data_IF_066927584069
#
_entry.id   IF_066927584069
#
_cell.length_a   1.000
_cell.length_b   1.000
_cell.length_c   1.000
_cell.angle_alpha   90.00
_cell.angle_beta   90.00
_cell.angle_gamma   90.00
#
_symmetry.space_group_name_H-M   'P 1'
#
loop_
_entity.id
_entity.type
_entity.pdbx_description
1 polymer ?
#
# COMPACT_ATOMS: atom_id res chain seq x y z
N UNK A 1 -22.52 39.67 -3.48
CA UNK A 1 -21.13 40.32 -3.24
C UNK A 1 -21.68 39.95 -1.68
N UNK A 2 -20.69 39.01 -1.14
CA UNK A 2 -20.21 39.26 0.62
C UNK A 2 -20.25 40.60 0.82
N UNK A 3 -21.40 41.37 1.86
CA UNK A 3 -20.98 42.63 2.25
C UNK A 3 -20.15 42.63 3.76
N UNK A 4 -19.01 42.92 3.68
CA UNK A 4 -18.32 42.77 4.75
C UNK A 4 -18.08 44.81 4.96
N UNK A 5 -18.73 44.38 5.76
CA UNK A 5 -18.46 45.54 6.91
C UNK A 5 -17.65 45.30 8.27
N UNK A 6 -16.83 46.21 8.57
CA UNK A 6 -17.24 47.69 8.22
C UNK A 6 -16.44 48.01 7.12
N UNK A 7 -16.73 48.76 5.93
CA UNK A 7 -16.25 49.42 5.10
C UNK A 7 -15.94 51.15 4.87
N UNK A 8 -14.70 51.34 4.02
CA UNK A 8 -14.57 52.86 3.71
C UNK A 8 -15.27 53.29 2.57
N UNK A 9 -16.37 54.08 2.97
CA UNK A 9 -17.09 54.63 2.02
C UNK A 9 -16.76 56.07 1.36
N UNK A 10 -15.92 57.03 1.89
CA UNK A 10 -15.32 57.89 1.26
C UNK A 10 -14.26 58.68 1.90
N UNK A 11 -13.60 59.60 1.08
CA UNK A 11 -12.53 60.35 1.46
C UNK A 11 -12.86 61.70 1.22
N UNK A 12 -12.45 62.55 2.83
CA UNK A 12 -13.21 63.83 2.25
C UNK A 12 -11.80 64.75 3.00
N UNK A 13 -11.71 65.71 2.20
CA UNK A 13 -10.62 66.70 2.35
C UNK A 13 -10.88 68.15 2.63
N UNK A 14 -10.60 69.04 3.31
CA UNK A 14 -10.59 70.08 3.39
C UNK A 14 -9.61 71.37 3.27
N UNK A 15 -8.94 72.07 2.98
CA UNK A 15 -7.71 72.86 2.79
C UNK A 15 -6.65 71.86 2.20
N UNK A 16 -6.84 70.94 1.78
CA UNK A 16 -5.54 70.15 1.20
C UNK A 16 -4.54 70.94 0.10
N UNK A 17 -3.54 70.44 -0.17
CA UNK A 17 -2.62 70.36 -0.86
C UNK A 17 -2.99 69.70 -2.40
N UNK A 18 -3.43 70.32 -3.78
CA UNK A 18 -3.39 69.38 -4.91
C UNK A 18 -4.68 68.81 -4.68
N UNK A 19 -5.46 68.80 -3.36
CA UNK A 19 -7.36 68.49 -3.30
C UNK A 19 -8.02 69.06 -2.84
N UNK A 20 -7.46 70.02 -2.31
CA UNK A 20 -8.14 71.62 -1.99
C UNK A 20 -9.86 70.83 -0.95
N UNK A 21 -10.50 71.09 -1.05
CA UNK A 21 -11.87 70.58 -1.04
C UNK A 21 -12.63 69.24 -2.17
N UNK A 22 -12.13 68.42 -1.09
CA UNK A 22 -12.81 67.58 -2.52
C UNK A 22 -13.37 66.45 -1.67
N UNK A 23 -14.15 65.43 -2.17
CA UNK A 23 -14.93 64.40 -1.72
C UNK A 23 -14.74 63.11 -3.21
N UNK A 24 -14.18 61.93 -2.42
CA UNK A 24 -13.74 61.07 -3.47
C UNK A 24 -14.82 60.25 -2.11
N UNK A 25 -15.72 59.56 -3.07
CA UNK A 25 -16.39 58.13 -2.81
C UNK A 25 -15.92 56.64 -3.66
N UNK A 26 -15.67 55.89 -2.59
CA UNK A 26 -15.15 54.53 -2.45
C UNK A 26 -15.97 53.65 -2.82
N UNK A 27 -15.54 52.85 -4.18
CA UNK A 27 -16.48 51.58 -4.79
C UNK A 27 -16.01 50.20 -3.85
N UNK A 28 -16.78 49.91 -3.00
CA UNK A 28 -16.68 48.63 -2.38
C UNK A 28 -15.87 47.40 -2.45
N UNK A 29 -15.44 47.32 -3.66
CA UNK A 29 -14.54 46.53 -3.94
C UNK A 29 -13.19 47.02 -4.18
N UNK A 30 -13.17 47.93 -5.50
CA UNK A 30 -11.90 48.54 -5.50
C UNK A 30 -12.58 50.01 -6.15
N UNK A 31 -11.15 50.67 -6.08
CA UNK A 31 -11.20 52.31 -6.13
C UNK A 31 -9.60 52.50 -6.81
N UNK A 32 -9.74 52.66 -8.25
CA UNK A 32 -8.38 53.27 -8.66
C UNK A 32 -8.20 54.45 -8.54
N UNK A 33 -7.02 55.15 -8.64
CA UNK A 33 -6.61 56.88 -8.72
C UNK A 33 -5.59 56.43 -9.89
N UNK A 34 -6.04 57.03 -11.03
CA UNK A 34 -5.39 57.23 -12.17
C UNK A 34 -4.80 59.11 -12.59
N UNK A 35 -4.02 59.71 -13.07
CA UNK A 35 -3.67 60.44 -13.22
C UNK A 35 -1.80 60.73 -13.43
N UNK A 36 -1.74 61.86 -13.80
CA UNK A 36 -0.11 62.10 -14.36
C UNK A 36 0.88 62.23 -12.92
N UNK A 37 2.03 62.28 -13.39
CA UNK A 37 3.36 62.18 -12.51
C UNK A 37 2.69 63.71 -11.68
N UNK A 38 3.03 63.59 -10.05
CA UNK A 38 3.03 64.99 -9.40
C UNK A 38 1.38 65.38 -9.33
N UNK A 39 -0.07 64.81 -9.62
CA UNK A 39 -1.26 64.71 -9.60
C UNK A 39 -1.45 64.95 -8.22
N UNK A 40 -0.70 64.57 -7.46
CA UNK A 40 -1.37 63.57 -6.05
C UNK A 40 -1.85 62.56 -5.68
N UNK A 41 -1.96 61.90 -6.58
CA UNK A 41 -2.74 60.17 -6.32
C UNK A 41 -1.72 59.50 -4.86
N UNK A 42 -0.22 59.53 -4.61
CA UNK A 42 0.47 59.20 -3.61
C UNK A 42 -0.23 59.74 -2.42
N UNK A 43 -0.41 60.90 -2.46
CA UNK A 43 -0.99 62.00 -1.14
C UNK A 43 -2.15 61.37 -0.55
N UNK A 44 -3.54 60.74 -1.69
CA UNK A 44 -4.56 60.32 -1.16
C UNK A 44 -4.26 59.09 0.22
N UNK A 45 -2.94 57.79 -0.38
CA UNK A 45 -2.15 56.97 0.58
C UNK A 45 -2.15 57.55 1.63
N UNK A 46 -1.24 58.58 1.84
CA UNK A 46 -0.48 59.41 2.91
C UNK A 46 -1.33 59.68 4.05
N UNK A 47 -2.61 60.44 3.37
CA UNK A 47 -4.17 60.90 4.25
C UNK A 47 -4.67 59.67 4.77
N UNK A 48 -5.04 58.52 4.34
CA UNK A 48 -5.66 57.61 4.94
C UNK A 48 -4.26 57.59 6.10
N UNK A 49 -2.95 56.90 5.77
CA UNK A 49 -2.30 56.73 6.62
C UNK A 49 -2.46 57.61 7.91
N UNK A 50 -2.32 58.99 7.90
CA UNK A 50 -2.44 59.76 8.42
C UNK A 50 -3.70 59.63 9.62
N UNK A 51 -4.77 59.32 9.35
CA UNK A 51 -6.02 59.01 9.67
C UNK A 51 -5.80 57.96 10.57
N UNK A 52 -5.47 56.72 10.13
CA UNK A 52 -5.50 55.14 10.86
C UNK A 52 -3.98 55.49 11.89
N UNK A 53 -2.83 56.01 11.30
CA UNK A 53 -1.97 55.66 12.32
C UNK A 53 -1.39 56.85 12.99
N UNK A 54 -1.77 58.21 12.69
CA UNK A 54 -1.33 58.98 13.46
C UNK A 54 -0.72 59.53 12.92
N UNK A 55 0.38 60.90 13.72
CA UNK A 55 1.68 61.63 13.40
C UNK A 55 2.85 61.42 13.88
N UNK A 56 2.81 59.84 14.62
CA UNK A 56 4.12 59.25 15.27
C UNK A 56 4.55 58.38 14.34
N UNK A 57 3.81 57.87 13.66
CA UNK A 57 4.22 56.91 12.63
C UNK A 57 3.95 56.93 11.25
N UNK A 58 3.81 58.48 10.85
CA UNK A 58 3.71 58.95 9.45
C UNK A 58 4.75 58.83 8.65
N UNK A 59 4.83 58.65 7.61
CA UNK A 59 5.61 58.86 6.74
C UNK A 59 5.40 58.70 5.18
N UNK A 60 5.59 59.71 4.48
CA UNK A 60 5.36 59.77 2.99
C UNK A 60 5.17 58.44 2.24
N UNK A 61 4.57 58.14 1.43
CA UNK A 61 4.84 56.84 0.66
C UNK A 61 5.87 57.21 -0.74
N UNK A 62 6.25 58.46 -1.19
CA UNK A 62 7.17 58.88 -2.33
C UNK A 62 7.94 59.25 -1.87
N UNK A 63 9.33 58.43 -1.79
CA UNK A 63 10.25 59.02 -2.28
C UNK A 63 11.06 59.98 -2.85
N UNK A 64 10.77 61.24 -2.25
CA UNK A 64 10.64 62.55 -3.28
C UNK A 64 11.99 63.08 -2.54
N UNK A 65 12.75 64.31 -3.24
CA UNK A 65 13.33 64.64 -2.89
C UNK A 65 13.33 65.86 -1.40
N UNK A 66 12.62 65.94 -0.67
CA UNK A 66 12.09 66.61 0.46
C UNK A 66 11.52 65.25 1.22
N UNK A 67 11.45 65.12 2.76
CA UNK A 67 10.32 64.18 3.51
C UNK A 67 8.99 65.51 3.62
N UNK A 68 8.55 64.87 3.06
CA UNK A 68 6.76 65.93 3.22
C UNK A 68 6.27 65.38 4.82
N UNK A 69 6.48 66.53 5.62
CA UNK A 69 6.05 66.50 7.15
C UNK A 69 4.31 66.78 6.92
N UNK A 70 3.72 66.59 8.09
CA UNK A 70 2.51 66.65 8.12
C UNK A 70 2.02 68.04 7.87
N UNK A 71 2.20 68.70 8.29
CA UNK A 71 1.99 70.65 7.90
C UNK A 71 2.66 70.45 6.48
N UNK A 72 3.08 69.87 5.69
CA UNK A 72 3.53 70.21 4.55
C UNK A 72 2.32 69.93 3.60
N UNK A 73 1.63 69.16 4.33
CA UNK A 73 0.14 68.86 3.52
C UNK A 73 -1.19 69.83 3.05
N UNK A 74 -0.91 70.64 4.19
CA UNK A 74 -1.85 72.16 3.97
C UNK A 74 -1.54 72.79 2.89
N UNK A 75 -2.73 73.69 2.28
CA UNK A 75 -2.61 74.76 1.18
C UNK A 75 -1.53 75.80 2.05
N UNK A 76 -0.60 76.04 1.22
CA UNK A 76 -0.34 77.55 1.89
C UNK A 76 -1.40 78.76 1.69
N UNK A 77 -1.43 79.31 3.20
CA UNK A 77 -2.36 80.64 2.62
C UNK A 77 -1.44 81.55 3.12
N UNK A 78 -1.93 82.68 1.66
CA UNK A 78 -0.84 83.59 1.09
C UNK A 78 -1.37 84.64 2.31
N UNK A 79 -0.46 84.77 3.47
CA UNK A 79 -0.88 85.52 4.43
C UNK A 79 -0.33 85.06 5.78
N UNK A 80 -0.18 85.89 6.80
CA UNK A 80 -0.72 85.79 8.31
C UNK A 80 -0.96 85.01 9.20
N UNK A 81 -1.94 84.08 8.37
CA UNK A 81 -2.94 83.55 8.86
C UNK A 81 -2.75 81.77 8.92
N UNK A 82 -3.08 81.35 9.99
CA UNK A 82 -2.45 79.89 10.19
C UNK A 82 -2.93 79.33 9.18
N UNK A 83 -2.66 78.53 8.38
CA UNK A 83 -3.61 77.36 7.46
C UNK A 83 -3.73 76.37 7.93
N UNK A 84 -5.19 75.97 7.77
CA UNK A 84 -5.73 74.66 7.98
C UNK A 84 -6.11 73.57 7.60
N UNK A 85 -6.50 72.61 8.29
CA UNK A 85 -6.94 71.33 6.90
C UNK A 85 -7.55 70.30 7.98
N UNK A 86 -8.76 69.45 7.23
CA UNK A 86 -9.56 68.45 7.64
C UNK A 86 -8.56 67.17 6.89
N UNK A 87 -9.09 65.78 6.92
CA UNK A 87 -8.99 64.98 6.12
C UNK A 87 -10.02 63.42 7.12
N UNK A 88 -10.82 63.42 6.43
CA UNK A 88 -11.96 62.38 7.41
C UNK A 88 -12.59 61.33 6.56
N UNK A 89 -12.00 60.18 6.86
CA UNK A 89 -12.95 59.13 6.35
C UNK A 89 -14.68 58.60 6.70
N UNK A 90 -15.94 58.43 5.97
CA UNK A 90 -16.57 57.80 6.24
C UNK A 90 -16.33 56.71 6.18
N UNK A 91 -16.54 55.36 7.45
CA UNK A 91 -16.56 54.35 7.60
C UNK A 91 -18.42 53.80 7.75
N UNK A 92 -18.87 53.18 6.77
CA UNK A 92 -20.19 52.47 6.88
C UNK A 92 -20.09 51.43 7.75
N UNK A 93 -20.59 51.42 8.43
CA UNK A 93 -20.51 49.81 9.57
C UNK A 93 -21.24 48.64 9.81
N UNK A 94 -22.81 49.18 9.09
CA UNK A 94 -23.77 48.80 7.99
C UNK A 94 -24.24 49.30 7.09
N UNK A 95 -24.98 48.49 6.07
CA UNK A 95 -25.54 49.65 5.36
C UNK A 95 -26.33 50.32 5.47
N UNK A 96 -25.83 52.26 5.32
CA UNK A 96 -26.19 53.15 5.90
C UNK A 96 -26.47 54.13 6.81
N UNK A 97 -25.63 53.31 7.88
CA UNK A 97 -24.91 53.73 8.71
C UNK A 97 -23.35 53.81 9.10
N UNK A 98 -23.19 55.03 9.16
CA UNK A 98 -21.78 55.45 9.40
C UNK A 98 -20.87 56.38 10.41
N UNK A 99 -19.98 55.94 10.73
CA UNK A 99 -18.98 56.66 11.59
C UNK A 99 -18.05 57.48 10.59
N UNK A 100 -17.83 58.74 11.33
CA UNK A 100 -16.41 59.19 10.56
C UNK A 100 -15.38 59.58 11.39
N UNK A 101 -14.10 59.33 11.16
CA UNK A 101 -13.18 59.00 11.33
C UNK A 101 -11.76 59.88 10.72
N UNK A 102 -10.80 60.51 11.70
CA UNK A 102 -10.78 61.65 10.65
C UNK A 102 -9.18 62.28 11.75
N UNK A 103 -8.65 63.12 11.06
CA UNK A 103 -7.36 63.99 11.16
C UNK A 103 -7.67 65.36 10.90
N UNK A 104 -7.31 66.25 11.74
CA UNK A 104 -7.19 67.98 11.79
C UNK A 104 -5.37 68.42 11.76
N UNK A 105 -5.06 69.04 11.44
CA UNK A 105 -3.93 69.76 11.19
C UNK A 105 -4.09 71.08 11.07
N UNK A 106 -2.79 71.45 11.57
CA UNK A 106 -2.68 72.78 11.94
C UNK A 106 -1.15 73.24 11.10
N UNK A 107 -0.86 74.42 10.46
CA UNK A 107 0.32 75.04 10.13
C UNK A 107 1.52 75.05 11.28
N UNK A 108 0.88 75.28 13.05
CA UNK A 108 1.15 75.50 13.45
C UNK A 108 2.66 74.28 14.62
N UNK A 109 1.81 73.44 14.18
CA UNK A 109 2.20 72.34 14.73
C UNK A 109 2.64 71.02 13.83
N UNK A 110 3.62 69.76 13.59
CA UNK A 110 3.47 69.11 12.59
C UNK A 110 2.79 67.59 13.37
N UNK A 111 1.84 68.13 14.05
CA UNK A 111 0.97 66.86 15.00
C UNK A 111 -0.29 66.88 14.25
N UNK A 112 -0.98 65.55 13.89
CA UNK A 112 -2.45 66.11 13.90
C UNK A 112 -3.51 65.42 14.79
N UNK A 113 -4.56 66.29 15.19
CA UNK A 113 -4.97 65.80 16.16
C UNK A 113 -6.31 65.13 15.56
N UNK A 114 -6.34 63.50 16.03
CA UNK A 114 -7.55 62.80 15.55
C UNK A 114 -8.46 63.24 16.35
N UNK A 115 -9.70 62.86 15.79
CA UNK A 115 -11.35 63.27 16.09
C UNK A 115 -12.38 61.58 15.12
N UNK A 116 -13.39 61.97 16.20
CA UNK A 116 -14.55 60.96 15.76
C UNK A 116 -15.70 62.11 15.65
N UNK A 117 -16.65 61.84 14.72
CA UNK A 117 -17.65 62.04 14.25
C UNK A 117 -19.02 60.99 14.47
N UNK A 118 -19.59 61.40 15.16
CA UNK A 118 -21.08 60.32 15.83
C UNK A 118 -22.52 60.51 16.02
N UNK A 119 -23.67 60.48 15.76
CA UNK A 119 -24.60 60.96 16.62
C UNK A 119 -25.12 60.69 18.15
N UNK A 120 -23.80 60.07 18.48
CA UNK A 120 -24.47 59.55 20.34
C UNK A 120 -23.35 60.50 21.09
N UNK A 121 -23.77 60.06 22.64
CA UNK A 121 -23.16 60.75 23.81
C UNK A 121 -22.35 59.70 24.34
N UNK A 122 -22.08 58.25 23.94
CA UNK A 122 -21.28 57.41 24.99
C UNK A 122 -19.96 57.63 23.54
N UNK A 123 -18.88 57.46 23.91
CA UNK A 123 -17.56 57.41 23.46
C UNK A 123 -16.90 56.37 23.38
N UNK A 124 -17.52 55.13 24.04
CA UNK A 124 -16.79 54.35 24.44
C UNK A 124 -17.76 53.12 23.57
N UNK A 125 -18.92 53.47 23.60
CA UNK A 125 -19.73 52.81 22.13
C UNK A 125 -20.38 53.58 21.23
N UNK A 126 -19.71 53.26 20.06
CA UNK A 126 -20.01 54.58 18.87
C UNK A 126 -21.10 54.68 18.34
N UNK A 127 -22.15 55.46 18.30
CA UNK A 127 -23.50 55.57 17.59
C UNK A 127 -23.86 55.87 16.08
N UNK A 128 -23.52 55.10 15.14
CA UNK A 128 -23.47 55.58 13.42
C UNK A 128 -24.64 56.92 13.63
N UNK A 129 -23.95 57.48 12.34
CA UNK A 129 -25.04 58.56 11.84
C UNK A 129 -25.90 57.86 10.40
N UNK A 130 -26.85 58.28 10.58
CA UNK A 130 -27.61 58.28 9.30
C UNK A 130 -27.50 58.40 7.66
N UNK A 131 -26.51 59.13 7.76
CA UNK A 131 -25.67 59.73 6.47
C UNK A 131 -24.41 59.92 6.34
N UNK A 132 -23.56 60.48 5.16
CA UNK A 132 -22.29 60.11 5.35
C UNK A 132 -22.18 61.69 5.10
N UNK A 133 -21.08 62.35 5.90
CA UNK A 133 -20.93 63.67 5.99
C UNK A 133 -20.17 64.22 4.89
N UNK A 134 -19.77 65.58 4.26
CA UNK A 134 -19.21 65.54 3.31
C UNK A 134 -18.13 67.09 3.55
N UNK A 135 -17.26 67.24 2.53
CA UNK A 135 -16.98 68.52 2.59
C UNK A 135 -17.54 70.06 3.32
N UNK A 136 -18.73 69.82 2.46
CA UNK A 136 -19.94 71.11 2.88
C UNK A 136 -20.36 71.17 4.13
N UNK A 137 -20.28 69.87 4.58
CA UNK A 137 -21.44 69.94 6.11
C UNK A 137 -20.00 70.35 7.07
N UNK A 138 -18.71 70.40 7.01
CA UNK A 138 -17.95 71.13 7.87
C UNK A 138 -17.17 72.40 7.65
N UNK A 139 -17.89 72.77 6.24
CA UNK A 139 -17.13 74.20 5.60
C UNK A 139 -18.26 75.07 6.86
N UNK A 140 -18.08 76.32 7.58
CA UNK A 140 -19.05 77.05 7.98
C UNK A 140 -18.42 78.49 7.61
N UNK A 141 -19.74 79.36 6.94
CA UNK A 141 -19.60 80.49 6.53
C UNK A 141 -17.90 80.52 6.17
N UNK A 142 -17.78 80.33 4.83
CA UNK A 142 -16.99 79.83 3.97
C UNK A 142 -15.47 79.82 4.67
N UNK A 143 -15.36 79.46 5.63
CA UNK A 143 -14.24 78.95 6.68
C UNK A 143 -14.29 77.77 7.18
N UNK A 144 -12.68 78.11 7.33
CA UNK A 144 -12.03 76.47 8.07
C UNK A 144 -12.12 76.63 9.43
N UNK A 145 -12.81 76.39 10.40
CA UNK A 145 -13.26 76.47 11.99
C UNK A 145 -11.80 74.92 12.31
N UNK A 146 -11.66 75.58 13.97
CA UNK A 146 -10.87 74.75 14.54
C UNK A 146 -11.77 73.70 14.72
N UNK A 147 -11.14 72.86 15.60
CA UNK A 147 -11.70 71.08 15.89
C UNK A 147 -12.91 71.62 16.71
N UNK A 148 -12.26 72.25 17.77
CA UNK A 148 -13.09 73.13 18.97
C UNK A 148 -14.62 73.33 18.96
N UNK A 149 -14.10 74.75 17.99
CA UNK A 149 -15.17 75.79 17.49
C UNK A 149 -16.22 74.68 16.03
N UNK A 150 -15.80 73.81 15.17
CA UNK A 150 -16.34 72.86 15.29
C UNK A 150 -17.38 71.82 15.90
N UNK A 151 -16.82 71.71 16.83
CA UNK A 151 -17.67 70.78 18.03
C UNK A 151 -18.62 71.90 18.92
N UNK A 152 -18.30 72.46 18.61
CA UNK A 152 -19.93 73.84 19.14
C UNK A 152 -20.99 74.16 18.48
N UNK A 153 -20.31 73.76 17.07
CA UNK A 153 -21.15 74.66 15.81
C UNK A 153 -22.01 74.00 15.16
N UNK A 154 -21.75 72.50 15.25
CA UNK A 154 -22.45 71.54 14.64
C UNK A 154 -23.21 70.68 15.51
N UNK A 155 -24.74 70.83 15.03
CA UNK A 155 -25.75 70.73 15.47
C UNK A 155 -26.28 69.32 15.29
N UNK A 156 -25.71 68.84 14.52
CA UNK A 156 -25.99 67.44 13.42
C UNK A 156 -25.61 66.36 13.89
N UNK A 157 -24.45 66.32 14.62
CA UNK A 157 -23.59 65.51 14.63
C UNK A 157 -22.84 65.85 15.79
N UNK A 158 -22.16 64.88 16.56
CA UNK A 158 -20.96 65.18 17.72
C UNK A 158 -19.67 65.11 17.42
N UNK A 159 -18.55 65.88 17.65
CA UNK A 159 -17.38 65.84 17.11
C UNK A 159 -16.42 65.92 18.19
N UNK A 160 -15.44 64.88 18.78
CA UNK A 160 -14.59 65.11 19.98
C UNK A 160 -13.05 64.74 19.33
N UNK A 161 -12.16 64.95 19.71
CA UNK A 161 -11.03 64.84 19.37
C UNK A 161 -10.13 64.18 20.19
N UNK A 162 -9.10 63.41 20.08
CA UNK A 162 -9.14 62.30 21.25
C UNK A 162 -7.42 61.84 21.30
N UNK A 163 -6.84 61.66 22.24
CA UNK A 163 -5.10 61.57 21.99
C UNK A 163 -5.35 60.21 21.16
N UNK A 164 -4.08 59.84 20.89
CA UNK A 164 -3.70 58.65 19.53
C UNK A 164 -3.73 57.66 20.32
N UNK A 165 -3.41 56.92 21.94
CA UNK A 165 -4.29 55.92 22.81
C UNK A 165 -5.65 55.55 22.57
N UNK A 166 -6.05 56.56 22.91
CA UNK A 166 -7.55 56.85 23.11
C UNK A 166 -8.38 56.41 21.92
N UNK A 167 -7.91 57.03 20.82
CA UNK A 167 -8.88 57.05 19.47
C UNK A 167 -8.18 55.41 19.12
N UNK A 168 -6.97 54.99 18.99
CA UNK A 168 -6.48 53.90 18.20
C UNK A 168 -7.96 52.62 19.05
N UNK A 169 -7.40 52.92 20.71
CA UNK A 169 -8.43 51.58 21.43
C UNK A 169 -9.86 51.90 20.96
N UNK A 170 -10.43 52.78 21.23
CA UNK A 170 -11.73 53.09 20.59
C UNK A 170 -12.70 52.51 18.92
N UNK A 171 -11.47 52.74 18.03
CA UNK A 171 -11.05 52.16 16.68
C UNK A 171 -11.26 50.52 17.28
N UNK A 172 -10.48 49.94 17.79
CA UNK A 172 -10.47 48.90 17.72
C UNK A 172 -11.66 47.85 18.48
N UNK A 173 -11.97 48.68 19.79
CA UNK A 173 -13.23 48.14 20.53
C UNK A 173 -14.72 48.56 19.69
N UNK A 174 -14.48 48.96 18.76
CA UNK A 174 -15.81 49.16 17.69
C UNK A 174 -15.64 48.26 16.30
N UNK A 175 -14.82 47.26 16.93
CA UNK A 175 -14.21 46.72 15.27
C UNK A 175 -13.88 47.43 13.87
N UNK A 176 -13.99 48.59 13.66
CA UNK A 176 -13.37 49.44 12.99
C UNK A 176 -11.96 49.10 12.45
N UNK A 177 -11.04 49.30 13.31
CA UNK A 177 -9.78 48.29 13.26
C UNK A 177 -10.15 47.17 13.68
N UNK A 178 -9.41 46.24 12.75
CA UNK A 178 -8.98 44.65 13.26
C UNK A 178 -7.76 44.51 14.26
N UNK A 179 -7.06 45.37 14.48
CA UNK A 179 -5.53 45.43 15.51
C UNK A 179 -5.46 46.75 16.48
N UNK A 180 -5.49 45.48 17.43
CA UNK A 180 -5.20 47.16 18.31
C UNK A 180 -3.66 47.76 17.79
N UNK A 181 -4.37 48.92 17.75
CA UNK A 181 -2.99 50.12 17.06
C UNK A 181 -2.12 50.91 18.98
N UNK A 182 -2.53 50.38 20.15
CA UNK A 182 -2.61 51.07 21.08
C UNK A 182 -0.82 50.95 21.55
N UNK A 183 -0.35 49.72 21.00
CA UNK A 183 1.58 49.27 21.30
C UNK A 183 2.09 49.74 20.06
N UNK A 184 3.33 50.56 20.23
CA UNK A 184 3.77 50.73 19.93
C UNK A 184 4.78 50.29 18.10
N UNK A 185 4.52 48.67 18.76
CA UNK A 185 5.05 47.93 17.94
C UNK A 185 4.11 47.62 17.29
N UNK A 186 3.00 46.90 17.50
CA UNK A 186 1.62 46.96 16.21
C UNK A 186 1.73 47.79 15.64
N UNK A 187 1.48 49.16 15.53
CA UNK A 187 1.60 50.82 14.84
C UNK A 187 2.79 50.88 13.85
N UNK A 188 3.55 50.58 14.38
CA UNK A 188 5.10 50.44 13.57
C UNK A 188 4.69 49.62 12.12
N UNK A 189 4.59 48.45 12.85
CA UNK A 189 4.37 46.99 11.80
C UNK A 189 2.82 47.47 10.83
N UNK A 190 2.29 48.15 11.42
CA UNK A 190 0.73 48.13 10.82
C UNK A 190 0.91 49.37 9.51
N UNK A 191 1.95 50.41 10.14
CA UNK A 191 2.31 51.58 9.22
C UNK A 191 3.05 51.48 8.67
N UNK A 192 4.38 50.28 8.44
CA UNK A 192 4.58 49.87 7.64
C UNK A 192 3.97 49.21 6.22
N UNK A 193 2.63 48.64 6.24
CA UNK A 193 2.55 48.18 5.57
C UNK A 193 1.68 48.71 5.04
N UNK A 194 0.64 49.42 5.45
CA UNK A 194 -0.12 50.87 4.40
C UNK A 194 0.86 51.60 3.66
N UNK A 195 2.31 51.57 3.80
CA UNK A 195 3.61 52.27 2.65
C UNK A 195 3.54 51.18 1.99
N UNK A 196 3.96 49.99 1.78
CA UNK A 196 4.31 49.17 0.97
C UNK A 196 2.97 49.14 0.20
N UNK A 197 2.04 48.89 0.45
CA UNK A 197 0.50 48.94 -0.47
C UNK A 197 0.62 50.45 -1.32
N UNK A 198 0.77 51.84 -0.63
CA UNK A 198 1.20 52.91 -1.94
C UNK A 198 1.76 52.83 -2.32
N UNK A 199 3.08 52.00 -2.06
CA UNK A 199 4.74 52.43 -2.91
C UNK A 199 4.57 52.22 -4.42
N UNK A 200 4.08 51.12 -4.62
CA UNK A 200 3.63 50.48 -6.20
C UNK A 200 5.03 49.67 -6.51
N UNK A 201 5.75 49.74 -5.75
CA UNK A 201 6.56 48.65 -6.13
C UNK A 201 6.06 47.09 -5.86
N UNK A 202 5.21 46.54 -6.39
CA UNK A 202 4.52 45.39 -6.12
C UNK A 202 5.40 44.36 -4.92
N UNK A 203 4.00 43.74 -4.30
CA UNK A 203 4.09 43.12 -3.34
C UNK A 203 5.61 41.86 -3.51
N UNK A 204 6.75 42.63 -3.35
CA UNK A 204 8.11 41.02 -3.28
C UNK A 204 7.06 39.79 -1.88
N UNK A 205 6.80 38.93 -2.19
CA UNK A 205 6.34 38.09 -1.48
C UNK A 205 7.23 37.74 -0.80
N UNK A 206 8.31 38.08 -0.52
CA UNK A 206 9.28 38.00 0.46
C UNK A 206 10.16 38.98 1.73
N UNK A 207 8.69 40.03 1.48
CA UNK A 207 9.07 41.33 2.38
C UNK A 207 9.03 40.82 4.10
N UNK A 208 10.09 41.01 4.48
CA UNK A 208 10.20 40.30 5.76
C UNK A 208 9.11 40.93 7.39
N UNK A 209 8.73 42.22 6.66
CA UNK A 209 7.77 43.15 7.17
C UNK A 209 5.96 42.49 7.44
N UNK A 210 5.71 41.76 5.73
CA UNK A 210 4.74 41.07 5.79
C UNK A 210 4.50 39.87 6.75
N UNK A 211 5.51 38.92 6.72
CA UNK A 211 5.47 38.17 7.95
C UNK A 211 5.92 38.29 9.01
N UNK A 212 6.60 39.55 9.27
CA UNK A 212 6.73 39.74 11.07
C UNK A 212 5.34 40.23 11.06
N UNK A 213 4.30 40.94 10.21
CA UNK A 213 2.98 41.00 10.53
C UNK A 213 1.88 40.08 10.68
N UNK A 214 1.97 39.30 9.65
CA UNK A 214 1.29 37.50 9.61
C UNK A 214 1.52 36.63 10.71
N UNK A 215 2.57 36.68 11.78
CA UNK A 215 3.03 35.74 12.59
C UNK A 215 3.79 36.35 13.78
N UNK A 216 3.54 37.85 13.80
CA UNK A 216 3.95 38.62 14.97
C UNK A 216 5.41 37.81 15.22
N UNK A 217 6.32 38.81 16.65
CA UNK A 217 7.28 38.44 17.00
C UNK A 217 7.31 37.21 18.12
N UNK A 218 6.27 37.09 18.77
CA UNK A 218 6.14 36.82 19.74
C UNK A 218 4.99 35.01 19.05
N UNK A 219 4.21 35.05 18.42
CA UNK A 219 3.90 33.99 17.78
C UNK A 219 4.72 33.53 16.62
N UNK A 220 5.86 33.82 15.92
CA UNK A 220 6.60 33.72 14.91
C UNK A 220 7.87 32.54 15.92
N UNK A 221 8.53 32.82 17.03
CA UNK A 221 8.90 32.03 17.89
C UNK A 221 7.72 30.72 18.15
N UNK A 222 6.58 30.52 18.78
CA UNK A 222 5.71 29.55 18.48
C UNK A 222 5.69 28.47 17.42
N UNK A 223 5.27 29.29 16.48
CA UNK A 223 4.94 28.49 15.07
C UNK A 223 6.38 28.46 14.27
N UNK A 224 7.36 28.82 14.66
CA UNK A 224 8.31 28.71 14.01
C UNK A 224 8.94 27.29 14.95
N UNK A 225 8.70 27.21 16.13
CA UNK A 225 9.76 26.14 16.81
C UNK A 225 8.27 25.17 16.67
N UNK A 226 7.07 25.52 16.51
CA UNK A 226 5.92 23.48 16.42
C UNK A 226 6.17 23.40 14.64
N UNK A 227 6.76 24.65 13.69
CA UNK A 227 6.73 24.20 12.33
C UNK A 227 8.23 23.71 11.81
N UNK A 228 9.29 23.86 13.00
CA UNK A 228 10.39 23.18 13.20
C UNK A 228 10.31 21.79 13.65
N UNK A 229 9.14 21.52 14.45
CA UNK A 229 8.96 20.56 15.21
C UNK A 229 8.29 20.08 14.19
N UNK A 230 6.93 20.48 13.33
CA UNK A 230 6.34 19.44 12.21
C UNK A 230 7.51 19.82 11.45
N UNK A 231 8.23 20.00 10.76
CA UNK A 231 9.08 19.86 9.90
C UNK A 231 9.94 18.69 9.85
N UNK A 232 10.41 18.65 11.34
CA UNK A 232 11.33 17.60 12.15
C UNK A 232 10.24 16.02 11.84
N UNK A 233 9.23 16.08 12.50
CA UNK A 233 8.18 15.13 12.92
C UNK A 233 8.22 14.53 11.39
N UNK A 234 8.06 15.37 10.30
CA UNK A 234 7.40 14.68 9.02
C UNK A 234 9.19 14.32 8.37
N UNK A 235 10.32 15.09 8.80
CA UNK A 235 11.38 14.55 8.25
C UNK A 235 11.83 13.10 9.03
N UNK A 236 11.77 12.72 10.02
CA UNK A 236 11.39 11.31 10.95
C UNK A 236 10.42 10.57 10.17
N UNK A 237 9.24 11.26 9.83
CA UNK A 237 8.16 10.12 9.41
C UNK A 237 8.45 9.87 7.84
N UNK A 238 9.27 10.91 7.34
CA UNK A 238 9.91 10.08 5.96
C UNK A 238 11.02 9.27 6.06
N UNK A 239 11.73 9.45 6.72
CA UNK A 239 12.70 8.33 7.28
C UNK A 239 12.47 7.12 7.50
N UNK A 240 11.07 6.89 8.85
CA UNK A 240 10.58 5.90 8.88
C UNK A 240 10.02 5.30 8.09
N UNK A 241 9.25 6.24 6.64
CA UNK A 241 8.37 5.56 5.74
C UNK A 241 9.73 4.54 4.91
N UNK A 242 10.58 5.73 4.57
CA UNK A 242 11.69 5.24 4.06
C UNK A 242 12.29 4.10 4.06
N UNK A 243 12.59 3.42 5.98
CA UNK A 243 12.87 2.31 6.38
C UNK A 243 11.46 1.22 6.09
N UNK A 244 9.97 1.71 6.37
CA UNK A 244 9.33 0.99 5.92
C UNK A 244 9.08 0.34 4.47
N UNK A 245 9.59 1.16 3.74
CA UNK A 245 9.93 0.63 1.89
C UNK A 245 10.64 -0.69 2.18
N UNK A 246 11.64 -0.20 2.90
CA UNK A 246 13.14 -1.50 2.77
C UNK A 246 12.45 -2.29 3.49
N UNK A 247 11.78 -2.51 4.19
CA UNK A 247 11.55 -3.51 5.53
C UNK A 247 10.50 -4.18 4.12
N UNK A 248 9.35 -3.60 3.48
CA UNK A 248 8.49 -4.05 2.70
C UNK A 248 8.98 -4.84 1.69
N UNK A 249 9.87 -4.23 1.11
CA UNK A 249 11.19 -5.25 -0.25
C UNK A 249 11.66 -6.42 0.32
N UNK A 250 12.21 -6.00 1.70
CA UNK A 250 12.49 -7.47 2.18
C UNK A 250 11.65 -8.87 2.61
N UNK A 251 10.67 -7.96 2.97
CA UNK A 251 9.73 -9.17 3.43
C UNK A 251 9.04 -9.61 2.10
N UNK A 252 8.75 -8.66 1.06
CA UNK A 252 8.56 -9.14 -0.12
C UNK A 252 9.86 -10.17 -0.81
N UNK A 253 10.65 -9.92 -0.83
CA UNK A 253 12.00 -10.73 -1.38
C UNK A 253 12.17 -12.31 -0.87
N UNK A 254 12.00 -12.09 1.13
CA UNK A 254 11.01 -13.69 1.19
C UNK A 254 10.04 -14.13 1.27
N UNK A 255 8.92 -13.22 1.08
CA UNK A 255 7.76 -14.47 0.39
C UNK A 255 7.90 -14.85 -1.25
N UNK A 256 8.69 -14.18 -1.77
CA UNK A 256 9.00 -14.59 -3.00
C UNK A 256 10.33 -15.91 -2.99
N UNK A 257 10.88 -16.18 -2.10
CA UNK A 257 11.50 -17.24 -1.67
C UNK A 257 11.02 -18.21 -1.42
N UNK A 258 10.54 -17.85 0.02
CA UNK A 258 9.96 -18.85 0.26
C UNK A 258 8.36 -19.25 -0.67
N UNK A 259 7.96 -18.83 -1.91
CA UNK A 259 7.12 -19.24 -2.56
C UNK A 259 7.66 -20.58 -3.69
N UNK A 260 8.69 -19.81 -4.12
CA UNK A 260 9.97 -20.34 -4.84
C UNK A 260 10.28 -21.91 -4.04
N UNK A 261 10.66 -21.48 -2.93
CA UNK A 261 10.67 -22.93 -2.02
C UNK A 261 9.86 -24.11 -2.19
N UNK A 262 8.54 -23.36 -1.74
CA UNK A 262 7.21 -24.38 -2.17
C UNK A 262 6.94 -24.97 -3.09
N UNK A 263 7.13 -24.35 -4.07
CA UNK A 263 7.39 -24.87 -5.48
C UNK A 263 8.25 -25.87 -5.84
N UNK A 264 9.61 -25.82 -5.33
CA UNK A 264 10.28 -26.61 -5.76
C UNK A 264 10.17 -28.14 -4.64
N UNK A 265 9.63 -27.74 -3.69
CA UNK A 265 8.90 -28.79 -2.66
C UNK A 265 7.86 -29.64 -2.91
N UNK A 266 7.13 -29.22 -4.02
CA UNK A 266 5.74 -29.72 -4.44
C UNK A 266 6.60 -30.60 -5.92
N UNK A 267 7.37 -30.03 -6.62
CA UNK A 267 8.07 -30.89 -7.51
C UNK A 267 8.73 -31.94 -6.98
N UNK A 268 9.51 -31.91 -5.85
CA UNK A 268 10.06 -32.69 -5.13
C UNK A 268 9.77 -33.69 -4.92
N UNK A 269 8.02 -33.28 -4.24
CA UNK A 269 7.22 -34.75 -4.04
C UNK A 269 6.50 -35.18 -4.87
N UNK A 270 6.60 -34.58 -6.10
CA UNK A 270 5.93 -35.11 -6.94
C UNK A 270 7.01 -36.04 -7.97
N UNK A 271 7.83 -35.55 -8.14
CA UNK A 271 9.14 -36.49 -8.72
C UNK A 271 9.54 -37.76 -7.80
N UNK A 272 9.62 -37.54 -6.74
CA UNK A 272 9.62 -38.14 -5.24
C UNK A 272 8.35 -39.78 -5.51
N UNK A 273 7.85 -39.47 -5.72
CA UNK A 273 6.61 -40.06 -5.40
C UNK A 273 6.54 -40.87 -6.89
N UNK A 274 6.55 -40.28 -7.98
CA UNK A 274 6.76 -40.97 -9.57
C UNK A 274 8.19 -41.77 -9.52
N UNK A 275 9.46 -41.62 -8.94
CA UNK A 275 10.69 -42.40 -8.60
C UNK A 275 10.27 -43.28 -7.84
N UNK A 276 9.46 -43.46 -6.71
CA UNK A 276 8.67 -44.75 -6.07
C UNK A 276 7.93 -45.65 -6.61
N UNK A 277 7.00 -44.60 -7.68
CA UNK A 277 6.21 -45.72 -8.33
C UNK A 277 6.61 -46.17 -9.24
N UNK A 278 7.78 -45.50 -9.90
CA UNK A 278 8.93 -46.23 -10.93
C UNK A 278 9.73 -47.76 -10.54
N UNK A 279 9.86 -47.20 -9.50
CA UNK A 279 10.53 -48.36 -8.66
C UNK A 279 9.85 -49.55 -8.48
N UNK A 280 8.92 -48.91 -7.81
CA UNK A 280 7.78 -50.08 -7.20
C UNK A 280 7.86 -51.25 -8.82
N UNK A 281 7.51 -50.35 -9.35
CA UNK A 281 6.83 -51.29 -10.82
C UNK A 281 8.36 -51.90 -11.16
N UNK A 282 9.57 -51.32 -11.21
CA UNK A 282 10.94 -51.88 -11.67
C UNK A 282 10.90 -53.43 -11.07
N UNK A 283 10.90 -52.93 -9.20
CA UNK A 283 10.94 -54.37 -8.84
C UNK A 283 9.78 -55.50 -9.07
N UNK A 284 8.99 -55.22 -9.06
CA UNK A 284 7.48 -56.24 -9.14
C UNK A 284 7.80 -56.41 -10.63
N UNK A 285 8.28 -55.90 -11.64
CA UNK A 285 8.39 -56.60 -13.03
C UNK A 285 9.56 -57.68 -12.75
N UNK A 286 10.34 -57.30 -12.29
CA UNK A 286 11.45 -58.59 -11.73
C UNK A 286 10.81 -59.48 -11.16
N UNK A 287 10.22 -59.14 -10.09
CA UNK A 287 9.50 -60.51 -9.43
C UNK A 287 8.98 -61.19 -10.11
N UNK A 288 8.16 -60.63 -10.81
CA UNK A 288 7.05 -61.66 -12.11
C UNK A 288 7.51 -62.33 -12.71
N UNK A 289 9.17 -62.34 -13.31
CA UNK A 289 10.01 -62.49 -14.16
C UNK A 289 10.50 -63.92 -13.58
N UNK A 290 11.16 -63.60 -12.42
CA UNK A 290 11.73 -64.57 -11.60
C UNK A 290 10.56 -65.50 -11.10
N UNK A 291 9.47 -65.45 -10.87
CA UNK A 291 8.26 -66.71 -10.63
C UNK A 291 7.78 -66.87 -11.99
N UNK A 292 7.93 -66.08 -13.09
CA UNK A 292 7.54 -67.42 -14.44
C UNK A 292 8.71 -67.86 -14.45
N UNK A 293 10.30 -67.68 -14.38
CA UNK A 293 11.39 -68.62 -14.69
C UNK A 293 11.29 -69.60 -14.08
N UNK A 294 10.74 -69.37 -12.47
CA UNK A 294 10.66 -70.48 -11.45
C UNK A 294 9.78 -71.62 -11.48
N UNK A 295 8.23 -71.20 -12.38
CA UNK A 295 7.51 -71.99 -12.82
C UNK A 295 7.96 -72.39 -13.90
N UNK A 296 8.53 -72.14 -14.88
CA UNK A 296 9.42 -72.73 -15.95
C UNK A 296 10.51 -74.02 -15.30
N UNK A 297 10.96 -73.86 -14.52
CA UNK A 297 12.03 -74.43 -13.78
C UNK A 297 11.44 -76.02 -13.10
N UNK A 298 10.31 -75.68 -12.62
CA UNK A 298 9.43 -76.75 -11.47
C UNK A 298 8.75 -77.20 -12.47
N UNK A 299 8.23 -76.55 -13.72
CA UNK A 299 7.17 -77.87 -14.96
C UNK A 299 8.39 -78.32 -15.31
N UNK A 300 9.61 -78.14 -16.01
CA UNK A 300 11.08 -79.03 -16.62
C UNK A 300 11.42 -80.13 -15.22
N UNK A 301 11.24 -79.63 -14.46
CA UNK A 301 11.40 -80.71 -13.15
C UNK A 301 10.44 -81.43 -13.26
N UNK A 302 9.27 -81.39 -12.77
CA UNK A 302 7.75 -82.38 -12.85
C UNK A 302 8.04 -83.23 -14.20
N UNK A 303 8.53 -82.91 -15.54
CA UNK A 303 8.42 -83.27 -16.40
C UNK A 303 9.55 -84.04 -16.78
N UNK A 304 11.08 -84.19 -16.10
CA UNK A 304 11.98 -85.09 -15.74
C UNK A 304 11.61 -86.21 -14.82
N UNK A 305 11.12 -85.76 -14.01
CA UNK A 305 10.55 -86.24 -12.74
C UNK A 305 10.23 -87.67 -13.12
N UNK A 306 8.84 -87.48 -14.30
CA UNK A 306 7.69 -88.69 -15.09
C UNK A 306 8.27 -89.21 -16.09
N UNK A 307 9.57 -88.88 -16.79
CA UNK A 307 10.75 -89.02 -17.68
C UNK A 307 11.32 -90.30 -16.82
N UNK A 308 11.88 -90.18 -15.86
CA UNK A 308 12.79 -90.96 -14.64
C UNK A 308 12.08 -92.01 -14.04
N UNK A 309 10.39 -91.48 -13.96
CA UNK A 309 9.71 -92.45 -13.37
C UNK A 309 9.81 -93.33 -14.39
N UNK A 310 9.63 -93.12 -15.68
CA UNK A 310 9.19 -94.30 -16.80
C UNK A 310 10.27 -95.01 -16.74
N UNK A 311 11.64 -94.18 -16.83
CA UNK A 311 12.67 -95.32 -17.12
C UNK A 311 13.06 -95.74 -15.92
N UNK A 312 12.50 -95.60 -14.88
CA UNK A 312 12.76 -97.15 -14.04
C UNK A 312 11.61 -97.97 -13.49
N UNK A 313 10.27 -97.32 -14.30
CA UNK A 313 9.23 -98.72 -14.99
C UNK A 313 10.15 -99.79 -15.90
N UNK A 314 10.76 -99.25 -16.79
CA UNK A 314 11.18 -99.57 -18.11
C UNK A 314 12.13 -100.32 -17.78
N UNK A 315 13.53 -100.31 -16.32
CA UNK A 315 14.42 -101.32 -16.21
C UNK A 315 13.54 -101.97 -15.34
N UNK A 316 12.50 -101.82 -14.60
CA UNK A 316 12.04 -102.81 -14.05
C UNK A 316 11.02 -103.70 -14.52
N UNK A 317 10.17 -103.58 -15.68
CA UNK A 317 9.90 -104.45 -16.42
C UNK A 317 10.95 -105.36 -17.20
N UNK A 318 11.96 -104.76 -18.03
CA UNK A 318 13.30 -105.52 -18.36
C UNK A 318 13.47 -106.63 -17.29
N UNK A 319 14.08 -106.42 -15.98
CA UNK A 319 14.25 -107.25 -15.02
C UNK A 319 13.48 -107.94 -14.47
N UNK A 320 11.79 -107.87 -14.67
CA UNK A 320 10.88 -108.76 -14.49
C UNK A 320 11.20 -109.92 -15.47
N UNK A 321 11.08 -109.24 -17.02
CA UNK A 321 10.89 -110.02 -18.05
C UNK A 321 12.40 -110.92 -18.14
N UNK A 322 13.71 -110.58 -17.61
CA UNK A 322 14.79 -111.48 -17.25
C UNK A 322 14.65 -112.62 -16.05
N UNK A 323 13.97 -112.40 -15.47
CA UNK A 323 13.61 -113.06 -14.25
C UNK A 323 12.57 -114.60 -15.06
N UNK A 324 11.63 -113.71 -15.69
CA UNK A 324 10.75 -114.73 -16.19
C UNK A 324 11.55 -115.47 -17.16
N UNK A 325 12.12 -115.13 -17.96
CA UNK A 325 13.23 -115.66 -18.72
C UNK A 325 14.35 -116.97 -17.81
N UNK A 326 14.90 -116.61 -16.43
CA UNK A 326 15.61 -117.17 -15.63
C UNK A 326 14.16 -118.62 -15.12
N UNK A 327 13.06 -117.93 -15.33
CA UNK A 327 11.97 -119.33 -14.52
C UNK A 327 11.95 -120.12 -15.51
N UNK A 328 11.37 -119.63 -16.91
CA UNK A 328 11.10 -120.49 -17.95
C UNK A 328 12.34 -121.53 -18.04
N UNK A 329 13.48 -120.58 -18.23
CA UNK A 329 15.06 -122.05 -18.21
C UNK A 329 14.84 -123.15 -17.41
N UNK A 330 14.57 -122.38 -16.19
CA UNK A 330 14.84 -123.12 -14.70
C UNK A 330 13.44 -124.30 -14.91
N UNK A 331 12.12 -124.00 -15.43
CA UNK A 331 11.51 -124.96 -15.89
C UNK A 331 11.70 -126.08 -17.12
N UNK A 332 12.29 -125.65 -17.86
CA UNK A 332 12.68 -126.73 -19.14
C UNK A 332 13.75 -127.26 -18.38
N UNK A 333 14.56 -126.82 -17.67
CA UNK A 333 15.66 -127.79 -16.95
C UNK A 333 15.04 -128.68 -16.23
N UNK A 334 13.85 -128.07 -15.53
CA UNK A 334 13.21 -129.00 -14.42
C UNK A 334 12.27 -130.34 -15.35
N UNK A 335 11.72 -130.00 -16.31
CA UNK A 335 11.04 -130.89 -17.70
C UNK A 335 12.00 -131.47 -18.46
N UNK A 336 13.40 -131.43 -18.59
CA UNK A 336 14.32 -131.60 -18.81
C UNK A 336 14.45 -133.15 -17.85
N UNK A 337 15.02 -132.65 -16.81
CA UNK A 337 15.40 -133.93 -15.79
C UNK A 337 14.04 -134.61 -15.50
N UNK A 338 12.96 -134.21 -15.47
CA UNK A 338 11.45 -135.73 -15.61
C UNK A 338 11.53 -135.97 -16.61
N UNK A 339 12.05 -135.54 -17.92
CA UNK A 339 11.71 -136.38 -19.10
C UNK A 339 12.97 -137.70 -19.18
N UNK A 340 14.14 -137.21 -19.11
CA UNK A 340 15.24 -137.96 -18.77
C UNK A 340 15.33 -139.37 -18.05
N UNK A 341 14.71 -139.29 -16.59
CA UNK A 341 14.41 -140.15 -15.99
C UNK A 341 13.44 -141.15 -16.42
N UNK A 342 12.25 -140.88 -17.25
CA UNK A 342 11.55 -141.52 -17.97
C UNK A 342 11.66 -142.62 -18.47
N UNK A 343 12.60 -142.25 -19.57
CA UNK A 343 12.76 -143.39 -21.06
C UNK A 343 13.93 -144.01 -20.58
N UNK A 344 14.84 -143.93 -19.60
CA UNK A 344 16.02 -144.81 -19.31
C UNK A 344 15.56 -146.33 -18.49
N UNK A 345 14.15 -146.12 -17.28
CA UNK A 345 13.23 -147.21 -16.76
C UNK A 345 12.61 -147.95 -17.85
N UNK A 346 11.93 -147.35 -18.53
CA UNK A 346 11.00 -147.97 -19.72
C UNK A 346 12.25 -148.94 -20.72
N UNK A 347 13.03 -148.44 -21.13
CA UNK A 347 14.04 -149.32 -22.22
C UNK A 347 14.34 -150.36 -21.75
N UNK A 348 15.23 -150.40 -20.60
CA UNK A 348 15.64 -151.81 -19.50
C UNK A 348 14.46 -152.52 -18.83
N UNK A 349 13.37 -152.11 -18.86
CA UNK A 349 11.70 -153.02 -18.71
C UNK A 349 11.64 -153.80 -19.90
N UNK A 350 12.09 -153.27 -20.76
CA UNK A 350 11.55 -154.04 -22.29
C UNK A 350 12.79 -154.65 -22.71
N UNK A 351 13.34 -154.56 -22.76
CA UNK A 351 14.59 -155.53 -23.00
C UNK A 351 14.86 -156.91 -22.12
N UNK A 352 14.44 -156.56 -20.59
CA UNK A 352 14.48 -158.05 -20.13
C UNK A 352 13.28 -158.80 -20.31
N UNK A 353 12.23 -158.22 -20.75
CA UNK A 353 10.62 -158.75 -21.32
C UNK A 353 11.17 -159.64 -22.23
N UNK A 354 11.98 -158.87 -23.06
CA UNK A 354 11.90 -159.92 -24.47
C UNK A 354 13.09 -161.29 -24.51
N UNK A 355 13.69 -160.80 -23.84
CA UNK A 355 14.88 -162.03 -23.71
C UNK A 355 14.50 -163.65 -22.43
N UNK A 356 12.87 -163.40 -21.68
CA UNK A 356 12.41 -164.06 -21.12
C UNK A 356 11.51 -164.90 -22.22
N UNK A 357 10.97 -164.01 -23.07
CA UNK A 357 10.21 -164.68 -24.19
C UNK A 357 10.75 -165.87 -24.74
N UNK A 358 11.77 -165.39 -25.21
CA UNK A 358 12.47 -166.38 -26.47
C UNK A 358 13.21 -167.45 -25.42
N UNK A 359 13.13 -167.66 -24.09
CA UNK A 359 13.76 -168.39 -23.65
C UNK A 359 12.62 -169.57 -23.00
N UNK A 360 11.43 -169.01 -22.73
CA UNK A 360 10.06 -169.86 -23.03
C UNK A 360 9.78 -170.31 -24.41
N UNK A 361 10.00 -169.88 -25.38
CA UNK A 361 9.90 -170.50 -27.00
C UNK A 361 10.85 -171.41 -27.35
N UNK A 362 12.03 -171.59 -26.81
CA UNK A 362 12.88 -172.76 -26.99
C UNK A 362 12.91 -173.95 -25.67
N UNK A 363 12.45 -173.57 -24.48
CA UNK A 363 11.50 -174.46 -23.76
C UNK A 363 10.46 -175.65 -24.48
N UNK A 364 9.76 -174.46 -25.07
CA UNK A 364 8.35 -175.28 -25.86
C UNK A 364 8.30 -175.62 -27.04
N UNK A 365 9.85 -175.77 -27.68
CA UNK A 365 10.12 -176.45 -28.58
C UNK A 365 10.33 -177.62 -28.58
N UNK A 366 11.51 -177.74 -27.06
CA UNK A 366 11.45 -179.21 -26.66
C UNK A 366 10.84 -179.97 -26.25
N UNK A 367 9.70 -179.35 -25.85
CA UNK A 367 8.34 -180.29 -25.22
C UNK A 367 7.40 -180.73 -26.27
N UNK A 368 7.63 -180.01 -27.33
CA UNK A 368 6.76 -180.73 -28.66
C UNK A 368 7.27 -181.55 -29.54
N UNK A 369 8.41 -182.21 -29.44
CA UNK A 369 9.19 -183.11 -30.07
C UNK A 369 9.25 -184.63 -29.65
N UNK A 370 9.40 -184.64 -28.70
CA UNK A 370 9.07 -185.51 -27.55
C UNK A 370 7.64 -186.22 -27.55
N UNK A 371 6.92 -185.69 -27.37
CA UNK A 371 5.51 -186.26 -27.32
C UNK A 371 4.97 -187.36 -28.11
N UNK A 372 5.79 -187.05 -29.90
CA UNK A 372 5.70 -187.72 -31.03
C UNK A 372 5.72 -189.21 -31.25
N UNK A 373 7.13 -189.50 -30.59
CA UNK A 373 7.48 -190.80 -30.15
C UNK A 373 6.99 -191.55 -29.09
N UNK A 374 6.21 -191.12 -28.26
CA UNK A 374 5.88 -192.17 -27.54
C UNK A 374 4.52 -193.24 -27.74
N UNK A 375 4.08 -192.71 -28.99
CA UNK A 375 2.41 -193.38 -29.65
C UNK A 375 2.98 -194.27 -30.44
N UNK A 376 4.19 -194.56 -31.28
CA UNK A 376 4.51 -195.86 -31.72
C UNK A 376 4.99 -196.98 -30.98
N UNK A 377 4.92 -197.05 -29.63
CA UNK A 377 5.05 -197.88 -28.38
C UNK A 377 3.87 -198.97 -27.72
N UNK A 378 2.65 -199.02 -29.05
CA UNK A 378 1.70 -199.40 -28.68
C UNK A 378 1.13 -200.13 -29.78
N UNK A 379 1.77 -200.40 -30.31
CA UNK A 379 1.47 -201.13 -31.49
C UNK A 379 2.87 -202.45 -32.48
N UNK A 380 4.00 -201.78 -32.29
CA UNK A 380 5.28 -202.97 -32.36
C UNK A 380 6.56 -201.87 -31.54
#
# INVERSE_FOLDING_TARGET
MQNNFPRIYSLSTIGIKQHFNADYLFHPYRTDFSGESGSGKSMIADMIQLILVGSSEFKSATDGNKDRDVKGMLLASAGKSSSRGYIFLNIELIPKQFIVIGAYIESTNNTANMFIIQNGYDWETLTPLNSPIFTKDLIINDKVETLSSLAEKVEFARVKSFSKKSYHQILYNNEILSLDLTKDETLKTYANILRSFSRGKGFKTESENLKKFLFGDDEQNIIMEKYREEVGNISNDFNEHKRYLEEIDLINKKQSSLKNALDKCKIYKTTYTEYLLNRYHYWHTLKRKAEIEKQKALRELEYKKVELNFVENQIKKSKIKDLEELLDKKKTIANHAYNDSYKEEIETKYFNIQHSKTSVETVDNWLTLNDNQLDKVKEW
#
